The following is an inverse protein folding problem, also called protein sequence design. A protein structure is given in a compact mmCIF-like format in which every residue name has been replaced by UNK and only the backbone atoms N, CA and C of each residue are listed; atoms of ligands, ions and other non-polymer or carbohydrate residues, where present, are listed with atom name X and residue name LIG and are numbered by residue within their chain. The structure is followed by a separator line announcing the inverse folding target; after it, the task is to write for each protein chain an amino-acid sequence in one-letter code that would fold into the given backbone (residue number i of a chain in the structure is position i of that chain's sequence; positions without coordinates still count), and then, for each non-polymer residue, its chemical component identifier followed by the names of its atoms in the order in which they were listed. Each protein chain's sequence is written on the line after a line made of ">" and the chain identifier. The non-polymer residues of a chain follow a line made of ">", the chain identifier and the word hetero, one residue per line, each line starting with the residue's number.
data_IF_318667869515
#
_entry.id   IF_318667869515
#
_cell.length_a   1.000
_cell.length_b   1.000
_cell.length_c   1.000
_cell.angle_alpha   90.00
_cell.angle_beta   90.00
_cell.angle_gamma   90.00
#
_symmetry.space_group_name_H-M   'P 1'
#
loop_
_entity.id
_entity.type
_entity.pdbx_description
1 polymer ?
#
# COMPACT_ATOMS: atom_id res chain seq x y z
N UNK A 1 -33.17 -39.85 5.74
CA UNK A 1 -31.94 -38.89 5.96
C UNK A 1 -30.86 -38.27 4.62
N UNK A 2 -31.07 -39.27 3.64
CA UNK A 2 -29.87 -38.56 2.39
C UNK A 2 -30.43 -37.38 2.11
N UNK A 3 -31.78 -36.62 2.42
CA UNK A 3 -31.51 -35.34 1.15
C UNK A 3 -30.96 -34.14 2.49
N UNK A 4 -30.74 -34.93 3.96
CA UNK A 4 -31.09 -33.80 4.62
C UNK A 4 -29.15 -32.94 4.77
N UNK A 5 -28.06 -33.85 3.74
CA UNK A 5 -26.82 -33.27 3.62
C UNK A 5 -27.13 -32.81 2.44
N UNK A 6 -28.19 -32.98 1.07
CA UNK A 6 -27.85 -32.13 0.58
C UNK A 6 -27.90 -30.43 0.83
N UNK A 7 -29.17 -30.58 1.65
CA UNK A 7 -29.38 -28.91 2.21
C UNK A 7 -28.43 -28.32 2.82
N UNK A 8 -27.88 -28.89 3.88
CA UNK A 8 -26.33 -28.71 5.09
C UNK A 8 -25.16 -27.75 2.90
N UNK A 9 -25.03 -28.66 2.50
CA UNK A 9 -24.09 -28.04 1.64
C UNK A 9 -24.63 -26.94 0.10
N UNK A 10 -25.55 -26.68 0.95
CA UNK A 10 -26.32 -25.79 0.08
C UNK A 10 -26.45 -24.12 0.49
N UNK A 11 -26.21 -24.38 1.97
CA UNK A 11 -26.24 -23.63 3.19
C UNK A 11 -24.81 -22.57 3.77
N UNK A 12 -23.69 -23.33 3.06
CA UNK A 12 -22.16 -23.14 3.26
C UNK A 12 -21.75 -22.43 2.39
N UNK A 13 -22.50 -21.97 1.08
CA UNK A 13 -22.44 -21.11 -0.07
C UNK A 13 -22.45 -19.39 0.20
N UNK A 14 -22.79 -18.60 1.46
CA UNK A 14 -22.23 -17.16 1.35
C UNK A 14 -20.86 -17.45 1.60
N UNK A 15 -20.04 -17.11 0.66
CA UNK A 15 -19.02 -16.14 0.85
C UNK A 15 -19.46 -15.07 0.94
N UNK A 16 -18.88 -14.50 2.00
CA UNK A 16 -18.15 -12.92 2.14
C UNK A 16 -17.46 -12.65 1.11
N UNK A 17 -18.53 -11.69 0.15
CA UNK A 17 -17.28 -10.89 -0.79
C UNK A 17 -16.69 -9.87 -0.27
N UNK A 18 -15.42 -9.96 0.29
CA UNK A 18 -14.17 -9.12 0.57
C UNK A 18 -14.30 -8.32 -0.96
N UNK A 19 -14.63 -6.98 -0.46
CA UNK A 19 -14.50 -5.67 -0.83
C UNK A 19 -13.01 -5.02 -1.15
N UNK A 20 -12.85 -6.05 -1.86
CA UNK A 20 -11.34 -5.98 -2.35
C UNK A 20 -10.92 -4.41 -3.06
N UNK A 21 -11.51 -4.20 -3.60
CA UNK A 21 -11.55 -3.04 -4.32
C UNK A 21 -11.90 -1.93 -3.94
N UNK A 22 -11.48 -1.20 -3.15
CA UNK A 22 -12.06 -0.01 -2.78
C UNK A 22 -11.16 0.53 -3.88
N UNK A 23 -11.73 1.28 -4.40
CA UNK A 23 -11.09 2.50 -5.46
C UNK A 23 -10.39 3.49 -4.80
N UNK A 24 -8.74 3.17 -5.28
CA UNK A 24 -8.38 3.99 -3.84
C UNK A 24 -7.99 5.51 -5.19
N UNK A 25 -8.98 6.80 -4.75
CA UNK A 25 -8.66 7.49 -5.17
C UNK A 25 -7.06 8.24 -5.26
N UNK A 26 -6.61 8.88 -5.85
CA UNK A 26 -5.38 9.35 -6.30
C UNK A 26 -5.15 10.73 -6.24
N UNK A 27 -4.76 11.72 -5.42
CA UNK A 27 -4.79 13.45 -6.06
C UNK A 27 -4.49 13.58 -6.88
N UNK A 28 -5.23 14.56 -7.90
CA UNK A 28 -4.39 14.94 -8.88
C UNK A 28 -3.34 16.06 -7.90
N UNK A 29 -1.72 15.57 -8.56
CA UNK A 29 -0.48 16.47 -8.34
C UNK A 29 0.55 16.52 -9.22
N UNK A 30 1.36 17.43 -9.41
CA UNK A 30 3.09 17.37 -10.01
C UNK A 30 3.87 17.43 -8.65
N UNK A 31 4.65 17.08 -8.95
CA UNK A 31 5.90 16.69 -8.01
C UNK A 31 6.92 17.19 -9.22
N UNK A 32 7.60 17.98 -8.79
CA UNK A 32 8.58 19.15 -9.28
C UNK A 32 9.56 18.85 -9.28
N UNK A 33 10.37 18.24 -7.96
CA UNK A 33 11.41 18.02 -7.70
C UNK A 33 11.42 16.76 -6.67
N UNK A 34 11.79 15.31 -6.72
CA UNK A 34 12.35 14.00 -5.86
C UNK A 34 13.96 14.31 -5.49
N UNK A 35 13.61 14.07 -4.24
CA UNK A 35 15.10 14.36 -3.33
C UNK A 35 15.30 12.72 -2.75
N UNK A 36 16.14 12.28 -2.93
CA UNK A 36 16.67 10.75 -2.23
C UNK A 36 17.90 11.35 -1.69
N UNK A 37 17.41 10.11 -0.38
CA UNK A 37 18.15 10.56 0.72
C UNK A 37 18.25 9.60 1.38
N UNK A 38 19.64 9.68 2.12
CA UNK A 38 19.99 8.48 3.13
C UNK A 38 18.98 8.06 4.24
N UNK A 39 17.83 7.17 4.81
CA UNK A 39 17.42 6.80 6.17
C UNK A 39 18.56 7.08 7.51
N UNK A 40 18.94 7.72 8.10
CA UNK A 40 19.86 7.05 9.02
C UNK A 40 18.82 7.21 10.11
N UNK A 41 19.20 6.30 11.27
CA UNK A 41 18.31 5.77 12.52
C UNK A 41 17.51 5.54 12.22
N UNK A 42 16.31 5.12 13.31
CA UNK A 42 14.82 4.83 13.59
C UNK A 42 14.66 3.56 13.00
N UNK A 43 13.49 2.98 13.09
CA UNK A 43 12.99 1.54 12.88
C UNK A 43 13.47 0.09 12.14
N UNK A 44 14.60 -0.35 12.41
CA UNK A 44 15.71 -0.99 11.43
C UNK A 44 14.74 -1.51 10.33
N UNK A 45 13.27 -1.88 10.64
CA UNK A 45 12.17 -2.48 9.85
C UNK A 45 11.88 -1.15 8.40
N UNK A 46 11.51 -0.34 8.78
CA UNK A 46 11.20 0.24 8.08
C UNK A 46 12.54 0.76 6.87
N UNK A 47 12.49 0.30 5.53
CA UNK A 47 13.29 0.21 4.72
C UNK A 47 13.03 1.42 3.82
N UNK A 48 12.40 2.59 3.85
CA UNK A 48 12.09 3.84 3.08
C UNK A 48 10.71 4.17 3.42
N UNK A 49 11.04 5.26 3.41
CA UNK A 49 9.72 6.39 3.13
C UNK A 49 9.40 7.85 2.69
N UNK A 50 8.96 7.93 2.06
CA UNK A 50 8.33 9.45 0.70
C UNK A 50 7.83 10.52 2.19
N UNK A 51 8.45 11.93 1.95
CA UNK A 51 7.87 12.93 2.41
C UNK A 51 7.55 13.91 1.77
N UNK A 52 6.41 14.23 1.83
CA UNK A 52 5.76 15.20 0.45
C UNK A 52 5.57 17.02 1.22
N UNK A 53 6.40 17.90 0.60
CA UNK A 53 6.01 19.21 1.00
C UNK A 53 5.59 19.98 -0.49
N UNK A 54 4.55 20.39 -0.24
CA UNK A 54 4.24 21.13 -1.76
C UNK A 54 4.43 20.10 -3.15
N UNK A 55 5.17 20.66 -4.01
CA UNK A 55 5.30 20.07 -5.44
C UNK A 55 7.00 19.37 -5.31
N UNK A 56 7.26 19.30 -4.15
CA UNK A 56 8.88 18.63 -3.32
C UNK A 56 8.46 17.19 -3.08
N UNK A 57 9.14 16.05 -3.55
CA UNK A 57 8.89 14.47 -2.41
C UNK A 57 10.78 14.19 -2.05
N UNK A 58 10.95 14.12 -0.51
CA UNK A 58 12.07 13.68 -0.47
C UNK A 58 11.64 11.89 0.08
N UNK A 59 12.45 11.01 -0.55
CA UNK A 59 12.45 9.47 -0.28
C UNK A 59 13.75 9.51 0.41
N UNK A 60 13.89 8.91 1.48
CA UNK A 60 14.56 8.42 2.30
C UNK A 60 14.74 6.58 1.82
N UNK A 61 15.80 6.54 1.46
CA UNK A 61 16.18 4.94 1.45
C UNK A 61 17.14 4.58 2.18
N UNK A 62 17.07 3.30 3.29
CA UNK A 62 18.46 2.55 3.65
C UNK A 62 19.73 2.05 2.75
N UNK A 63 19.03 1.68 1.59
CA UNK A 63 19.66 0.71 0.33
C UNK A 63 18.97 1.22 -0.42
N UNK A 64 19.79 2.07 -1.40
CA UNK A 64 19.63 2.30 -3.14
C UNK A 64 19.51 0.82 -3.77
N UNK A 65 18.87 0.37 -4.82
CA UNK A 65 17.57 0.91 -4.90
C UNK A 65 16.16 0.37 -4.20
N UNK A 66 16.57 -0.52 -3.09
CA UNK A 66 15.32 -0.91 -2.80
C UNK A 66 14.28 -0.20 -2.16
N UNK A 67 13.38 0.16 -1.89
CA UNK A 67 12.03 0.34 -2.23
C UNK A 67 11.85 1.91 -2.92
N UNK A 68 12.37 2.01 -3.64
CA UNK A 68 12.82 2.92 -4.92
C UNK A 68 11.56 3.85 -5.78
N UNK A 69 11.43 2.31 -6.37
CA UNK A 69 10.37 2.56 -7.07
C UNK A 69 8.31 2.60 -6.43
N UNK A 70 8.56 2.02 -5.35
CA UNK A 70 7.65 1.88 -4.19
C UNK A 70 7.39 3.39 -3.88
N UNK A 71 8.46 3.88 -3.27
CA UNK A 71 8.10 5.58 -3.02
C UNK A 71 7.95 6.28 -3.92
N UNK A 72 8.45 6.81 -5.00
CA UNK A 72 8.60 7.25 -6.25
C UNK A 72 6.81 7.59 -6.42
N UNK A 73 6.26 6.54 -6.38
CA UNK A 73 4.56 5.85 -6.66
C UNK A 73 4.32 7.02 -5.14
N UNK A 74 4.40 6.67 -3.75
CA UNK A 74 3.94 7.24 -3.03
C UNK A 74 3.82 9.03 -3.28
N UNK A 75 5.23 9.70 -3.78
CA UNK A 75 5.24 10.97 -3.97
C UNK A 75 4.07 11.14 -4.81
N UNK A 76 3.51 10.61 -5.95
CA UNK A 76 2.75 11.41 -6.92
C UNK A 76 1.27 10.51 -6.38
N UNK A 77 0.60 9.14 -5.86
CA UNK A 77 -0.16 8.64 -5.51
C UNK A 77 -0.69 8.93 -4.13
N UNK A 78 0.39 9.64 -3.35
CA UNK A 78 0.17 9.57 -1.78
C UNK A 78 -0.12 8.18 -0.81
N UNK A 79 -0.30 8.25 0.30
CA UNK A 79 -0.16 7.02 1.03
C UNK A 79 -1.86 6.24 0.72
N UNK A 80 -1.73 4.94 -0.10
CA UNK A 80 -2.19 3.98 -0.31
C UNK A 80 -2.18 2.65 0.53
N UNK A 81 -1.72 2.88 1.42
CA UNK A 81 -1.55 1.72 2.57
C UNK A 81 -2.83 2.26 4.35
N UNK A 82 -3.25 4.01 3.96
CA UNK A 82 -3.84 4.62 4.89
C UNK A 82 -5.36 3.76 5.58
N UNK A 83 -5.54 3.35 6.51
CA UNK A 83 -6.22 2.60 6.91
C UNK A 83 -6.43 1.04 6.32
N UNK A 84 -5.45 0.02 6.18
CA UNK A 84 -5.33 -1.15 5.77
C UNK A 84 -4.18 -1.88 6.41
N UNK A 85 -4.15 -2.71 7.16
CA UNK A 85 -2.97 -3.69 6.65
C UNK A 85 -2.42 -3.96 5.17
N UNK A 86 -0.82 -3.87 4.86
CA UNK A 86 -0.80 -4.02 3.38
C UNK A 86 -0.03 -5.26 3.69
N UNK A 87 0.63 -6.27 2.64
CA UNK A 87 1.42 -6.92 1.84
C UNK A 87 2.18 -6.23 1.04
N UNK A 88 2.10 -4.91 0.64
CA UNK A 88 2.66 -4.36 -0.88
C UNK A 88 3.87 -3.90 -0.05
N UNK A 89 4.69 -5.04 0.10
CA UNK A 89 6.21 -4.23 1.01
C UNK A 89 7.62 -4.04 0.14
N UNK A 90 7.37 -2.76 -0.31
CA UNK A 90 7.94 -2.31 -1.43
C UNK A 90 7.43 -3.24 -2.35
#
# INVERSE_FOLDING_TARGET
>A
MKYLIILFVFLSGCSTFIEHNKVISFPERTISHIEIRKLNGGNPKTLAYANITGDTCVIYLRKYPQCLAHEIRHCYEGNWHEGRESQEWC
#
